data_IF_649685320189
#
_entry.id   IF_649685320189
#
_cell.length_a   1.000
_cell.length_b   1.000
_cell.length_c   1.000
_cell.angle_alpha   90.00
_cell.angle_beta   90.00
_cell.angle_gamma   90.00
#
_symmetry.space_group_name_H-M   'P 1'
#
loop_
_entity.id
_entity.type
_entity.pdbx_description
1 polymer ?
#
# COMPACT_ATOMS: atom_id res chain seq x y z
N UNK A 1 5.44 23.49 8.31
CA UNK A 1 6.40 24.07 6.94
C UNK A 1 6.98 23.17 6.46
N UNK A 2 7.81 22.46 5.78
CA UNK A 2 8.73 21.76 5.59
C UNK A 2 9.82 22.13 4.94
N UNK A 3 11.26 21.99 4.45
CA UNK A 3 11.97 22.90 3.63
C UNK A 3 12.87 21.62 2.84
N UNK A 4 12.96 21.18 1.51
CA UNK A 4 13.89 20.43 1.12
C UNK A 4 14.63 20.64 -0.26
N UNK A 5 16.21 20.50 0.19
CA UNK A 5 17.05 20.95 -0.71
C UNK A 5 17.74 19.65 -1.72
N UNK A 6 17.07 20.34 -2.98
CA UNK A 6 17.29 18.56 -3.92
C UNK A 6 18.43 19.04 -5.09
N UNK A 7 19.46 18.21 -5.26
CA UNK A 7 20.13 18.72 -6.43
C UNK A 7 19.58 17.61 -7.53
N UNK A 8 19.13 18.16 -8.28
CA UNK A 8 19.51 17.03 -9.60
C UNK A 8 19.90 17.77 -10.91
N UNK A 9 20.43 16.87 -11.27
CA UNK A 9 21.00 16.89 -12.79
C UNK A 9 22.23 17.90 -12.56
N UNK A 10 22.82 18.66 -11.46
CA UNK A 10 23.71 19.73 -10.82
C UNK A 10 22.91 20.82 -10.89
N UNK A 11 21.42 21.11 -10.71
CA UNK A 11 20.00 22.14 -10.20
C UNK A 11 19.87 21.75 -9.19
N UNK A 12 20.72 22.51 -8.19
CA UNK A 12 20.08 22.74 -7.37
C UNK A 12 18.39 23.64 -7.24
N UNK A 13 17.70 22.70 -6.33
CA UNK A 13 16.15 23.38 -5.91
C UNK A 13 15.67 23.38 -4.59
N UNK A 14 14.84 24.27 -4.11
CA UNK A 14 14.46 24.00 -2.89
C UNK A 14 13.22 24.03 -2.87
N UNK A 15 12.41 23.12 -2.47
CA UNK A 15 10.74 22.87 -2.01
C UNK A 15 10.72 23.03 -0.94
N UNK A 16 9.98 23.99 -0.89
CA UNK A 16 9.02 24.32 0.13
C UNK A 16 7.38 23.97 0.12
N UNK A 17 7.23 23.14 1.33
CA UNK A 17 5.35 22.37 1.40
C UNK A 17 4.89 23.10 2.84
N UNK A 18 3.63 23.46 2.59
CA UNK A 18 3.32 23.66 3.55
C UNK A 18 1.85 23.01 4.11
N UNK A 19 1.42 22.82 5.66
CA UNK A 19 0.30 21.74 5.45
C UNK A 19 -0.50 22.75 6.78
N UNK A 20 -1.75 22.21 5.84
CA UNK A 20 -2.84 22.70 6.55
C UNK A 20 -3.37 21.73 7.58
N UNK A 21 -4.19 22.40 8.51
CA UNK A 21 -4.94 20.79 9.61
C UNK A 21 -5.68 22.04 10.06
N UNK A 22 -6.60 20.97 10.41
CA UNK A 22 -8.09 21.73 11.31
C UNK A 22 -7.86 21.56 12.90
N UNK A 23 -6.82 20.92 13.22
CA UNK A 23 -6.59 20.06 14.38
C UNK A 23 -5.38 20.96 15.09
N UNK A 24 -5.69 20.90 16.53
CA UNK A 24 -4.16 22.05 16.57
C UNK A 24 -3.95 20.85 17.67
N UNK A 25 -2.46 20.53 16.95
CA UNK A 25 -1.54 19.22 17.07
C UNK A 25 -0.14 19.82 17.73
N UNK A 26 0.72 18.98 18.69
CA UNK A 26 1.73 18.71 19.11
C UNK A 26 2.91 18.98 17.94
N UNK A 27 3.90 18.84 17.73
CA UNK A 27 4.68 18.99 16.86
C UNK A 27 4.90 16.97 16.50
N UNK A 28 4.84 16.10 17.49
CA UNK A 28 4.92 14.59 17.67
C UNK A 28 3.47 14.31 16.68
N UNK A 29 2.50 14.81 17.27
CA UNK A 29 1.29 14.50 16.76
C UNK A 29 0.97 14.99 15.08
N UNK A 30 1.53 15.92 14.73
CA UNK A 30 1.71 16.43 13.22
C UNK A 30 2.55 15.27 12.71
N UNK A 31 3.99 15.16 13.05
CA UNK A 31 4.66 14.24 12.40
C UNK A 31 4.53 12.79 12.59
N UNK A 32 3.89 12.54 13.36
CA UNK A 32 2.93 10.85 13.48
C UNK A 32 2.21 11.03 11.85
N UNK A 33 1.24 11.90 11.97
CA UNK A 33 0.02 12.29 10.75
C UNK A 33 0.87 12.63 9.32
N UNK A 34 1.72 13.13 9.06
CA UNK A 34 2.43 13.35 7.85
C UNK A 34 3.17 11.91 7.86
N UNK A 35 3.77 11.05 8.44
CA UNK A 35 4.76 9.75 8.14
C UNK A 35 3.13 8.80 7.63
N UNK A 36 2.47 8.97 8.43
CA UNK A 36 1.00 8.00 8.78
C UNK A 36 0.41 8.25 6.74
N UNK A 37 0.58 9.80 6.32
CA UNK A 37 -0.45 10.24 5.22
C UNK A 37 0.89 9.16 4.16
N UNK A 38 2.06 8.66 4.18
CA UNK A 38 3.00 8.30 3.15
C UNK A 38 2.49 6.82 3.06
N UNK A 39 1.78 5.86 4.01
CA UNK A 39 1.46 5.11 3.84
C UNK A 39 0.23 4.69 2.88
N UNK A 40 -0.29 5.76 2.82
CA UNK A 40 -1.73 5.51 1.71
C UNK A 40 -0.89 5.69 -0.06
N UNK A 41 0.27 6.67 0.06
CA UNK A 41 1.38 6.19 -1.20
C UNK A 41 1.68 5.26 -1.49
N UNK A 42 2.23 4.63 -0.38
CA UNK A 42 2.41 3.30 -0.80
C UNK A 42 1.87 2.10 -0.88
N UNK A 43 0.42 2.14 -0.54
CA UNK A 43 -0.56 1.69 -1.13
C UNK A 43 -0.71 2.08 -2.59
N UNK A 44 -0.83 2.87 -2.68
CA UNK A 44 -1.17 3.41 -3.94
C UNK A 44 0.18 3.00 -5.02
N UNK A 45 1.01 2.95 -4.50
CA UNK A 45 2.52 2.42 -5.57
C UNK A 45 2.32 0.88 -5.69
N UNK A 46 1.77 0.34 -4.55
CA UNK A 46 1.45 -1.14 -4.44
C UNK A 46 0.47 -1.57 -5.55
N UNK A 47 -0.85 -1.11 -5.72
CA UNK A 47 -2.02 -1.08 -6.54
C UNK A 47 -1.45 -0.64 -8.05
N UNK A 48 -0.54 0.11 -8.30
CA UNK A 48 -0.49 0.45 -9.76
C UNK A 48 0.90 -0.54 -10.43
N UNK A 49 1.98 -0.67 -9.45
CA UNK A 49 2.88 -1.43 -9.81
C UNK A 49 2.61 -3.19 -9.61
N UNK A 50 1.89 -3.76 -8.76
CA UNK A 50 2.00 -4.72 -8.89
C UNK A 50 0.50 -5.81 -9.31
N UNK A 51 -0.43 -4.41 -9.07
CA UNK A 51 -2.01 -4.88 -9.87
C UNK A 51 -2.06 -4.18 -11.02
N UNK A 52 -1.28 -3.47 -11.48
CA UNK A 52 -1.27 -2.89 -13.31
C UNK A 52 -2.69 -2.26 -12.68
N UNK A 53 -2.79 -1.31 -12.11
CA UNK A 53 -3.86 -0.42 -11.87
C UNK A 53 -4.04 0.49 -12.92
N UNK A 54 -3.20 1.05 -12.75
CA UNK A 54 -2.35 2.57 -13.76
C UNK A 54 -3.18 2.26 -15.92
N UNK A 55 -2.58 0.53 -16.04
CA UNK A 55 -2.72 0.14 -16.84
C UNK A 55 -4.77 -0.27 -17.12
N UNK A 56 -5.81 -0.18 -16.23
CA UNK A 56 -6.99 -0.50 -16.37
C UNK A 56 -7.63 0.30 -17.44
N UNK A 57 -8.31 -0.71 -18.27
CA UNK A 57 -9.19 0.18 -19.41
C UNK A 57 -10.55 0.14 -19.27
N UNK A 58 -11.28 -0.20 -17.54
CA UNK A 58 -12.66 -0.66 -17.68
C UNK A 58 -13.34 0.61 -17.78
N UNK A 59 -14.48 1.08 -18.53
CA UNK A 59 -14.73 2.22 -18.83
C UNK A 59 -16.67 2.00 -17.64
N UNK A 60 -16.87 1.05 -17.71
CA UNK A 60 -17.84 1.37 -16.65
C UNK A 60 -17.32 1.96 -15.45
N UNK A 61 -17.79 2.47 -14.85
CA UNK A 61 -17.10 3.19 -13.56
C UNK A 61 -17.31 2.13 -12.19
N UNK A 62 -18.35 1.75 -12.15
CA UNK A 62 -18.54 0.69 -11.15
C UNK A 62 -18.04 -0.39 -11.12
N UNK A 63 -17.92 -0.91 -12.39
CA UNK A 63 -16.40 -2.43 -12.32
C UNK A 63 -15.71 -1.88 -12.21
N UNK A 64 -14.96 -0.50 -12.48
CA UNK A 64 -13.52 -0.15 -12.00
C UNK A 64 -14.02 0.15 -10.58
N UNK A 65 -14.78 0.61 -9.57
CA UNK A 65 -14.63 0.63 -8.74
C UNK A 65 -14.32 -0.53 -7.80
N UNK A 66 -15.81 -1.51 -8.42
CA UNK A 66 -15.58 -3.19 -7.83
C UNK A 66 -14.20 -3.62 -7.94
N UNK A 67 -13.24 -3.50 -8.96
CA UNK A 67 -12.19 -4.21 -8.95
C UNK A 67 -11.12 -3.55 -8.26
N UNK A 68 -11.22 -2.57 -8.00
CA UNK A 68 -10.10 -1.63 -7.06
C UNK A 68 -10.34 -2.26 -5.66
N UNK A 69 -12.01 -2.32 -5.30
CA UNK A 69 -11.93 -2.59 -3.95
C UNK A 69 -11.34 -4.44 -4.10
N UNK A 70 -11.46 -4.97 -4.67
CA UNK A 70 -11.11 -6.19 -4.92
C UNK A 70 -9.48 -6.47 -4.34
N UNK A 71 -8.92 -5.27 -5.69
CA UNK A 71 -7.50 -5.53 -5.45
C UNK A 71 -7.03 -4.95 -3.82
N UNK A 72 -7.49 -4.06 -3.14
CA UNK A 72 -7.37 -3.24 -1.57
C UNK A 72 -7.30 -5.03 -1.18
N UNK A 73 -8.43 -6.03 -1.15
CA UNK A 73 -9.06 -6.79 -0.31
C UNK A 73 -7.81 -7.89 -0.64
N UNK A 74 -7.42 -8.53 -1.62
CA UNK A 74 -6.22 -9.23 -2.31
C UNK A 74 -4.99 -8.99 -1.48
N UNK A 75 -4.57 -7.55 -1.54
CA UNK A 75 -3.32 -6.57 -1.19
C UNK A 75 -3.30 -6.87 0.32
N UNK A 76 -4.69 -7.07 1.52
CA UNK A 76 -4.64 -7.03 2.47
C UNK A 76 -3.92 -8.64 2.70
N UNK A 77 -5.06 -9.02 2.18
CA UNK A 77 -4.17 -10.73 2.36
C UNK A 77 -3.24 -11.31 2.06
N UNK A 78 -2.23 -10.75 0.93
CA UNK A 78 -1.50 -10.79 0.74
C UNK A 78 -0.05 -10.10 1.70
N UNK A 79 -0.41 -9.35 2.64
CA UNK A 79 0.05 -8.74 3.56
C UNK A 79 0.30 -9.67 4.90
N UNK A 80 -1.28 -10.43 5.25
CA UNK A 80 -1.04 -11.10 6.24
C UNK A 80 -0.58 -12.77 6.46
N UNK A 81 -0.78 -13.16 5.10
CA UNK A 81 0.13 -14.15 4.67
C UNK A 81 1.41 -14.20 4.81
N UNK A 82 2.00 -15.46 5.72
CA UNK A 82 3.23 -15.65 5.95
C UNK A 82 3.92 -17.06 4.83
N UNK A 83 5.28 -16.32 4.41
CA UNK A 83 5.70 -16.81 3.01
C UNK A 83 7.24 -17.31 4.17
N UNK A 84 7.51 -18.78 3.10
CA UNK A 84 8.93 -19.38 3.61
C UNK A 84 10.03 -18.55 2.95
N UNK A 85 9.88 -17.15 2.30
CA UNK A 85 11.03 -16.22 2.41
C UNK A 85 10.16 -15.34 3.14
N UNK A 86 11.15 -14.33 3.58
CA UNK A 86 10.41 -13.13 4.66
C UNK A 86 10.48 -12.26 3.38
N UNK A 87 11.31 -11.65 2.70
CA UNK A 87 11.32 -10.34 1.52
C UNK A 87 11.37 -11.33 0.44
N UNK A 88 10.53 -11.53 0.15
CA UNK A 88 9.96 -12.00 -1.24
C UNK A 88 9.61 -10.84 -2.10
N UNK A 89 9.73 -10.24 -2.73
CA UNK A 89 9.34 -9.27 -3.73
C UNK A 89 7.42 -9.59 -4.13
N UNK A 90 7.09 -8.41 -4.07
CA UNK A 90 4.99 -9.03 -3.81
C UNK A 90 4.67 -9.78 -5.38
N UNK A 91 5.29 -9.09 -6.12
CA UNK A 91 4.86 -9.84 -7.69
C UNK A 91 5.20 -11.42 -7.55
N UNK A 92 6.22 -11.83 -6.80
CA UNK A 92 7.06 -12.87 -6.44
C UNK A 92 5.68 -14.10 -5.07
N UNK A 93 5.44 -13.14 -4.72
CA UNK A 93 4.04 -13.34 -3.31
C UNK A 93 2.81 -13.28 -4.37
N UNK A 94 2.81 -13.07 -5.16
CA UNK A 94 1.19 -12.97 -5.57
C UNK A 94 1.22 -14.30 -6.79
N UNK A 95 2.46 -14.65 -7.60
CA UNK A 95 3.00 -15.74 -8.42
C UNK A 95 2.85 -17.29 -7.53
N UNK A 96 3.28 -17.19 -5.75
CA UNK A 96 3.07 -17.88 -4.85
C UNK A 96 2.13 -18.18 -4.78
N UNK A 97 1.18 -17.32 -4.07
CA UNK A 97 -0.51 -17.38 -3.60
C UNK A 97 -1.10 -18.10 -5.19
N UNK A 98 -0.99 -17.80 -6.41
CA UNK A 98 -1.63 -18.47 -7.05
C UNK A 98 -1.00 -19.58 -7.61
N UNK A 99 0.11 -20.14 -7.41
CA UNK A 99 0.44 -21.86 -7.54
C UNK A 99 -0.09 -22.60 -6.86
N UNK A 100 -0.82 -21.92 -5.19
CA UNK A 100 -0.59 -22.75 -4.15
C UNK A 100 -2.18 -21.85 -3.56
N UNK A 101 -2.66 -21.90 -3.97
CA UNK A 101 -3.87 -21.23 -3.17
C UNK A 101 -4.68 -22.26 -2.38
N UNK A 102 -4.75 -23.19 -2.09
CA UNK A 102 -5.34 -24.20 -1.19
C UNK A 102 -4.46 -24.21 -0.02
N UNK A 103 -3.42 -24.12 -0.10
CA UNK A 103 -2.27 -23.73 1.09
C UNK A 103 -2.38 -22.68 1.77
N UNK A 104 -2.22 -21.53 0.70
CA UNK A 104 -2.75 -20.21 0.95
C UNK A 104 -4.51 -19.70 2.13
N UNK A 105 -5.24 -20.36 1.44
CA UNK A 105 -6.34 -20.35 2.10
C UNK A 105 -6.10 -21.13 3.27
N UNK A 106 -5.78 -22.33 3.38
CA UNK A 106 -6.17 -22.97 4.43
C UNK A 106 -5.10 -21.48 5.64
N UNK A 107 -4.25 -21.50 5.13
CA UNK A 107 -2.93 -20.14 5.99
C UNK A 107 -4.33 -19.40 6.96
N UNK A 108 -4.71 -18.74 5.62
CA UNK A 108 -5.77 -17.32 6.20
C UNK A 108 -6.47 -18.15 7.15
N UNK A 109 -7.58 -19.20 6.72
CA UNK A 109 -8.58 -19.59 7.83
C UNK A 109 -8.12 -20.20 9.00
N UNK A 110 -6.93 -20.45 8.87
CA UNK A 110 -6.44 -20.70 10.46
C UNK A 110 -5.89 -19.17 11.17
N UNK A 111 -5.75 -17.83 10.71
CA UNK A 111 -5.25 -16.51 11.14
C UNK A 111 -6.98 -16.65 12.07
N UNK A 112 -7.72 -16.64 11.18
CA UNK A 112 -9.16 -16.23 11.59
C UNK A 112 -9.13 -16.91 13.07
N UNK A 113 -8.95 -18.35 12.91
CA UNK A 113 -9.27 -19.28 14.54
C UNK A 113 -8.75 -18.55 15.49
N UNK A 114 -7.33 -17.91 15.61
CA UNK A 114 -6.40 -17.77 16.35
C UNK A 114 -6.72 -15.88 16.88
N UNK A 115 -7.73 -15.26 15.96
CA UNK A 115 -8.12 -13.71 16.62
C UNK A 115 -9.29 -13.45 17.79
N UNK A 116 -9.68 -15.11 17.41
CA UNK A 116 -10.78 -15.33 18.58
C UNK A 116 -10.30 -15.95 20.14
N UNK A 117 -9.20 -16.01 20.29
CA UNK A 117 -8.53 -16.30 21.64
C UNK A 117 -7.69 -15.43 22.17
#
# INVERSE_FOLDING_TARGET
>A
MTRNRIERDGELREEVRYFIFSFNAGVEEFARCVRGHWQVESLHWLLDVIYREDGNRTLNKEAAANLNALRKICLYFLKQMNFSKPNRGYRRKMHYVASRLDECIQQLMRLEEESYF
#
